data_IF_331251405753
#
_entry.id   IF_331251405753
#
_cell.length_a   1.000
_cell.length_b   1.000
_cell.length_c   1.000
_cell.angle_alpha   90.00
_cell.angle_beta   90.00
_cell.angle_gamma   90.00
#
_symmetry.space_group_name_H-M   'P 1'
#
loop_
_entity.id
_entity.type
_entity.pdbx_description
1 polymer ?
#
# COMPACT_ATOMS: atom_id res chain seq x y z
N UNK A 1 -41.81 3.90 -39.21
CA UNK A 1 -42.99 3.78 -38.27
C UNK A 1 -42.94 3.36 -37.13
N UNK A 2 -43.13 4.52 -36.12
CA UNK A 2 -43.24 4.78 -34.87
C UNK A 2 -41.73 5.59 -33.83
N UNK A 3 -41.89 6.25 -33.50
CA UNK A 3 -41.65 7.36 -32.91
C UNK A 3 -41.83 6.95 -31.17
N UNK A 4 -40.93 6.57 -30.43
CA UNK A 4 -41.22 7.07 -29.04
C UNK A 4 -40.26 7.79 -28.32
N UNK A 5 -40.65 8.94 -27.71
CA UNK A 5 -39.86 9.59 -27.04
C UNK A 5 -39.83 8.90 -25.24
N UNK A 6 -38.39 9.12 -24.65
CA UNK A 6 -38.22 8.97 -23.20
C UNK A 6 -38.28 10.50 -22.49
N UNK A 7 -39.48 10.68 -21.92
CA UNK A 7 -39.60 11.80 -20.75
C UNK A 7 -38.60 12.01 -19.65
N UNK A 8 -37.59 12.45 -19.51
CA UNK A 8 -37.05 13.07 -18.56
C UNK A 8 -37.78 13.74 -17.42
N UNK A 9 -37.54 13.09 -16.40
CA UNK A 9 -37.86 13.54 -14.97
C UNK A 9 -36.82 14.21 -14.15
N UNK A 10 -37.47 15.41 -13.85
CA UNK A 10 -36.98 16.32 -13.39
C UNK A 10 -36.98 16.45 -11.71
N UNK A 11 -36.20 16.52 -11.10
CA UNK A 11 -35.77 16.98 -9.81
C UNK A 11 -36.84 18.02 -9.11
N UNK A 12 -37.23 17.72 -8.24
CA UNK A 12 -37.80 18.63 -7.09
C UNK A 12 -38.91 18.16 -6.48
N UNK A 13 -39.27 18.38 -4.85
CA UNK A 13 -39.69 18.12 -4.13
C UNK A 13 -40.20 17.18 -3.49
N UNK A 14 -39.02 16.66 -1.99
CA UNK A 14 -40.00 16.27 -0.90
C UNK A 14 -39.54 16.87 0.39
N UNK A 15 -40.29 18.42 0.94
CA UNK A 15 -40.37 18.78 2.18
C UNK A 15 -41.59 18.55 2.58
N UNK A 16 -41.73 18.45 3.70
CA UNK A 16 -42.53 18.77 4.83
C UNK A 16 -43.89 17.61 4.91
N UNK A 17 -43.83 17.31 5.93
CA UNK A 17 -44.92 17.21 6.84
C UNK A 17 -44.69 16.83 8.37
N UNK A 18 -44.95 17.42 9.47
CA UNK A 18 -44.90 17.32 10.37
C UNK A 18 -46.14 17.24 11.14
N UNK A 19 -46.36 16.41 11.85
CA UNK A 19 -47.82 16.18 12.24
C UNK A 19 -47.41 16.01 13.26
N UNK A 20 -48.18 16.98 14.85
CA UNK A 20 -47.95 16.46 16.43
C UNK A 20 -49.57 15.72 16.68
N UNK A 21 -49.64 15.20 17.09
CA UNK A 21 -50.82 13.97 17.97
C UNK A 21 -50.34 14.02 19.76
N UNK A 22 -50.56 14.77 20.38
CA UNK A 22 -50.78 14.11 21.68
C UNK A 22 -51.94 13.63 22.06
N UNK A 23 -51.41 12.79 23.40
CA UNK A 23 -52.33 11.92 24.03
C UNK A 23 -51.94 11.93 25.35
N UNK A 24 -52.15 12.78 26.38
CA UNK A 24 -52.07 12.41 27.65
C UNK A 24 -53.09 11.46 28.03
N UNK A 25 -53.06 10.60 29.03
CA UNK A 25 -54.10 10.07 29.74
C UNK A 25 -53.03 9.02 31.07
N UNK A 26 -53.49 9.58 32.00
CA UNK A 26 -53.02 9.68 33.54
C UNK A 26 -53.11 8.43 34.15
N UNK A 27 -52.22 8.10 34.86
CA UNK A 27 -51.96 7.04 36.25
C UNK A 27 -52.62 5.61 36.15
N UNK A 28 -51.51 4.68 36.90
CA UNK A 28 -51.48 3.86 37.12
C UNK A 28 -50.24 3.09 37.74
N UNK A 29 -50.06 2.80 39.36
CA UNK A 29 -48.54 2.55 40.07
C UNK A 29 -48.59 1.11 39.39
N UNK A 30 -47.33 0.86 39.16
CA UNK A 30 -46.99 -0.72 39.38
C UNK A 30 -45.18 -0.52 39.00
N UNK A 31 -44.45 -0.81 40.17
CA UNK A 31 -43.45 -0.85 40.12
C UNK A 31 -43.44 -2.31 40.16
N UNK A 32 -42.87 -2.92 38.65
CA UNK A 32 -41.52 -3.75 38.53
C UNK A 32 -40.85 -3.61 37.45
N UNK A 33 -39.47 -3.51 38.19
CA UNK A 33 -38.52 -3.18 38.17
C UNK A 33 -38.75 -3.92 36.37
N UNK A 34 -38.56 -3.97 35.22
CA UNK A 34 -37.34 -4.43 34.22
C UNK A 34 -36.21 -3.74 34.26
N UNK A 35 -34.94 -4.23 34.95
CA UNK A 35 -33.57 -4.29 34.67
C UNK A 35 -33.16 -4.89 33.21
N UNK A 36 -32.98 -3.84 32.60
CA UNK A 36 -32.57 -3.95 31.48
C UNK A 36 -30.99 -4.78 31.70
N UNK A 37 -31.32 -5.93 31.51
CA UNK A 37 -30.00 -6.61 31.60
C UNK A 37 -29.49 -6.34 29.77
N UNK A 38 -28.28 -5.04 29.91
CA UNK A 38 -27.48 -4.93 28.56
C UNK A 38 -26.82 -6.17 28.43
N UNK A 39 -26.94 -7.12 27.59
CA UNK A 39 -25.78 -8.21 27.27
C UNK A 39 -24.67 -7.91 27.78
N UNK A 40 -24.00 -8.72 28.00
CA UNK A 40 -22.67 -8.61 28.71
C UNK A 40 -22.14 -8.15 27.22
N UNK A 41 -21.36 -6.82 27.10
CA UNK A 41 -20.00 -6.41 25.65
C UNK A 41 -19.21 -7.50 25.61
N UNK A 42 -19.42 -8.57 25.00
CA UNK A 42 -18.50 -9.69 24.62
C UNK A 42 -17.12 -9.00 24.57
N UNK A 43 -16.26 -9.33 25.23
CA UNK A 43 -15.23 -9.01 25.83
C UNK A 43 -14.14 -8.91 24.39
N UNK A 44 -13.72 -8.09 23.52
CA UNK A 44 -13.00 -7.94 22.55
C UNK A 44 -11.81 -9.13 22.56
N UNK A 45 -11.90 -10.20 21.65
CA UNK A 45 -10.50 -11.08 21.71
C UNK A 45 -9.09 -10.49 21.67
N UNK A 46 -8.46 -10.82 22.91
CA UNK A 46 -6.54 -10.11 22.66
C UNK A 46 -6.45 -11.45 21.90
N UNK A 47 -5.93 -11.25 20.89
CA UNK A 47 -5.04 -12.18 20.13
C UNK A 47 -3.42 -12.86 20.66
N UNK A 48 -3.16 -11.19 21.28
CA UNK A 48 -1.68 -11.73 22.27
C UNK A 48 -1.90 -12.33 23.01
N UNK A 49 -2.96 -12.98 23.73
CA UNK A 49 -2.98 -13.66 24.63
C UNK A 49 -3.09 -15.56 24.22
N UNK A 50 -3.30 -15.62 23.10
CA UNK A 50 -3.38 -16.37 22.56
C UNK A 50 -2.18 -17.44 21.94
N UNK A 51 -2.63 -18.95 22.16
CA UNK A 51 -1.39 -19.51 21.67
C UNK A 51 -1.39 -19.47 20.14
N UNK A 52 -0.48 -19.69 19.52
CA UNK A 52 -0.20 -20.14 17.46
C UNK A 52 -0.97 -20.84 17.59
N UNK A 53 -0.96 -21.98 18.23
CA UNK A 53 -2.00 -23.09 17.53
C UNK A 53 -3.32 -22.89 17.94
N UNK A 54 -3.89 -21.95 18.84
CA UNK A 54 -5.36 -21.76 18.66
C UNK A 54 -5.69 -20.82 17.48
N UNK A 55 -5.24 -20.12 17.24
CA UNK A 55 -4.66 -19.16 16.51
C UNK A 55 -5.02 -19.81 15.09
N UNK A 56 -4.00 -20.37 14.58
CA UNK A 56 -4.37 -21.86 13.75
C UNK A 56 -6.09 -22.44 13.47
N UNK A 57 -6.00 -22.98 14.66
CA UNK A 57 -7.64 -23.62 14.64
C UNK A 57 -8.57 -23.03 13.94
N UNK A 58 -8.51 -21.36 14.90
CA UNK A 58 -9.60 -21.14 14.59
C UNK A 58 -9.56 -20.22 13.34
N UNK A 59 -8.60 -19.71 13.28
CA UNK A 59 -8.51 -19.55 11.59
C UNK A 59 -8.43 -20.63 10.23
N UNK A 60 -8.45 -22.01 10.55
CA UNK A 60 -8.50 -22.87 9.74
C UNK A 60 -10.44 -22.95 9.66
N UNK A 61 -10.95 -22.24 10.88
CA UNK A 61 -12.67 -22.73 11.08
C UNK A 61 -13.30 -21.52 9.94
N UNK A 62 -12.52 -20.29 10.10
CA UNK A 62 -12.67 -19.40 9.43
C UNK A 62 -13.15 -19.54 7.89
N UNK A 63 -11.65 -20.54 7.71
CA UNK A 63 -11.70 -20.85 6.67
C UNK A 63 -11.27 -19.93 5.02
N UNK A 64 -11.10 -18.61 5.28
CA UNK A 64 -11.22 -17.86 4.36
C UNK A 64 -10.41 -16.34 5.28
N UNK A 65 -9.89 -15.42 3.98
CA UNK A 65 -9.27 -14.09 4.47
C UNK A 65 -9.39 -13.16 2.84
N UNK A 66 -10.46 -11.89 3.27
CA UNK A 66 -10.04 -11.11 2.29
C UNK A 66 -9.31 -10.09 2.99
N UNK A 67 -8.29 -9.64 1.89
CA UNK A 67 -7.51 -9.10 1.64
C UNK A 67 -7.67 -7.71 0.96
N UNK A 68 -6.41 -6.59 0.99
CA UNK A 68 -7.01 -4.92 0.32
C UNK A 68 -5.38 -4.71 0.13
N UNK A 69 -4.91 -4.57 -1.15
CA UNK A 69 -3.76 -3.30 -1.19
C UNK A 69 -2.75 -5.34 -1.92
N UNK A 70 -3.07 -6.12 -1.53
CA UNK A 70 -2.06 -7.50 -1.87
C UNK A 70 -2.40 -8.42 -3.05
N UNK A 71 -2.11 -7.24 -4.10
CA UNK A 71 -2.39 -7.47 -5.80
C UNK A 71 -1.23 -8.98 -6.08
N UNK A 72 -1.21 -9.69 -6.79
CA UNK A 72 -0.93 -10.80 -7.57
C UNK A 72 0.42 -10.63 -7.67
N UNK A 73 0.49 -9.39 -8.25
CA UNK A 73 2.22 -8.90 -9.33
C UNK A 73 2.62 -8.03 -8.33
N UNK A 74 2.18 -8.02 -6.95
CA UNK A 74 3.56 -7.38 -6.23
C UNK A 74 3.84 -7.82 -4.83
N UNK A 75 5.21 -8.05 -4.73
CA UNK A 75 6.11 -8.66 -4.04
C UNK A 75 5.92 -10.44 -3.51
N UNK A 76 5.48 -10.98 -4.77
CA UNK A 76 4.55 -11.99 -4.91
C UNK A 76 3.55 -12.82 -3.44
N UNK A 77 2.38 -11.58 -3.93
CA UNK A 77 1.37 -11.85 -2.78
C UNK A 77 0.75 -13.35 -3.36
N UNK A 78 0.82 -13.35 -4.58
CA UNK A 78 0.07 -15.07 -5.07
C UNK A 78 0.73 -15.77 -4.14
N UNK A 79 2.20 -16.27 -4.25
CA UNK A 79 2.88 -17.03 -3.95
C UNK A 79 2.69 -17.27 -2.15
N UNK A 80 2.31 -16.48 -1.57
CA UNK A 80 1.80 -15.84 -0.43
C UNK A 80 0.67 -16.74 0.33
N UNK A 81 -0.18 -16.07 -0.81
CA UNK A 81 -1.52 -16.89 -0.78
C UNK A 81 -1.88 -18.41 -0.54
N UNK A 82 -0.77 -18.83 -2.09
CA UNK A 82 -1.30 -20.32 -1.98
C UNK A 82 -0.09 -20.69 -1.41
N UNK A 83 1.05 -20.60 -0.68
CA UNK A 83 1.15 -21.39 0.47
C UNK A 83 0.40 -21.22 1.76
N UNK A 84 -0.65 -20.30 2.36
CA UNK A 84 -1.31 -19.86 3.15
C UNK A 84 -2.67 -21.20 2.90
N UNK A 85 -3.03 -21.22 1.26
CA UNK A 85 -4.02 -21.95 1.04
C UNK A 85 -3.69 -23.32 1.49
N UNK A 86 -2.55 -23.99 0.61
CA UNK A 86 -1.59 -25.72 0.96
C UNK A 86 -1.71 -25.77 2.06
N UNK A 87 -1.07 -24.98 2.96
CA UNK A 87 -0.76 -24.99 4.77
C UNK A 87 -1.97 -25.19 5.50
N UNK A 88 -2.89 -24.14 5.37
CA UNK A 88 -4.12 -24.34 6.16
C UNK A 88 -5.36 -24.10 5.55
N UNK A 89 -5.63 -24.42 4.44
CA UNK A 89 -6.57 -24.69 4.04
C UNK A 89 -7.23 -23.75 4.00
N UNK A 90 -7.02 -22.31 3.50
CA UNK A 90 -7.44 -20.68 4.12
C UNK A 90 -7.62 -20.03 2.70
N UNK A 91 -8.82 -20.04 1.88
CA UNK A 91 -8.89 -19.11 1.01
C UNK A 91 -8.68 -17.93 0.37
N UNK A 92 -7.78 -17.24 0.05
CA UNK A 92 -8.16 -15.97 -0.17
C UNK A 92 -8.78 -14.67 -1.57
N UNK A 93 -9.04 -13.72 -1.23
CA UNK A 93 -9.32 -13.15 -2.37
C UNK A 93 -9.13 -11.44 -1.90
N UNK A 94 -8.20 -11.11 -2.75
CA UNK A 94 -7.63 -9.47 -2.77
C UNK A 94 -8.54 -8.33 -3.45
N UNK A 95 -8.50 -7.37 -3.40
CA UNK A 95 -8.84 -5.91 -3.83
C UNK A 95 -8.03 -4.52 -3.85
N UNK A 96 -7.19 -5.40 -4.65
CA UNK A 96 -6.49 -3.66 -5.18
C UNK A 96 -7.02 -2.34 -4.86
N UNK A 97 -6.24 -1.95 -3.95
CA UNK A 97 -6.64 0.15 -3.99
C UNK A 97 -5.60 0.36 -3.30
N UNK A 98 -5.37 1.75 -3.25
CA UNK A 98 -3.76 2.53 -2.15
C UNK A 98 -4.65 2.53 -1.06
N UNK A 99 -3.52 2.84 -0.27
CA UNK A 99 -2.95 2.89 0.59
C UNK A 99 -4.28 3.96 1.75
N UNK A 100 -4.78 5.07 1.16
CA UNK A 100 -5.75 5.66 1.81
C UNK A 100 -6.76 5.19 1.62
N UNK A 101 -7.06 4.52 0.70
CA UNK A 101 -8.63 3.95 0.26
C UNK A 101 -8.96 2.90 1.47
N UNK A 102 -7.66 1.93 1.45
CA UNK A 102 -8.14 1.05 2.82
C UNK A 102 -7.85 1.65 3.65
N UNK A 103 -7.98 2.36 4.33
CA UNK A 103 -8.10 2.86 5.49
C UNK A 103 -9.31 3.82 5.72
N UNK A 104 -9.82 4.42 4.29
CA UNK A 104 -11.11 5.28 4.22
C UNK A 104 -11.91 4.29 4.71
N UNK A 105 -11.90 2.68 3.60
CA UNK A 105 -12.71 2.08 3.74
C UNK A 105 -13.05 0.86 5.17
N UNK A 106 -11.82 0.69 5.83
CA UNK A 106 -12.31 -0.14 7.02
C UNK A 106 -12.44 1.35 8.12
N UNK A 107 -12.62 2.45 7.97
CA UNK A 107 -13.18 3.40 8.45
C UNK A 107 -14.07 3.39 8.31
N UNK A 108 -15.22 3.52 7.23
CA UNK A 108 -16.57 3.80 6.61
C UNK A 108 -17.24 2.66 6.61
N UNK A 109 -16.69 1.34 7.04
CA UNK A 109 -17.46 0.10 6.90
C UNK A 109 -17.18 -0.60 8.72
N UNK A 110 -16.57 0.48 9.79
CA UNK A 110 -17.08 0.09 10.81
C UNK A 110 -17.40 -1.19 11.62
N UNK A 111 -18.36 -1.45 12.36
CA UNK A 111 -18.29 -3.00 12.61
C UNK A 111 -19.03 -3.55 11.97
N UNK A 112 -19.34 -3.01 10.19
CA UNK A 112 -19.45 -4.07 9.23
C UNK A 112 -18.99 -4.39 8.23
N UNK A 113 -17.54 -4.14 8.84
CA UNK A 113 -16.02 -4.57 8.60
C UNK A 113 -16.88 -5.83 7.11
N UNK A 114 -15.70 -5.75 5.89
CA UNK A 114 -15.87 -7.18 4.99
C UNK A 114 -14.36 -7.30 4.44
N UNK A 115 -13.18 -6.70 4.65
CA UNK A 115 -12.01 -7.01 4.73
C UNK A 115 -11.41 -7.21 6.06
N UNK A 116 -10.31 -7.84 5.96
CA UNK A 116 -9.59 -8.84 7.24
C UNK A 116 -7.87 -8.20 7.56
N UNK A 117 -7.75 -7.55 6.34
CA UNK A 117 -6.33 -7.36 6.71
C UNK A 117 -5.64 -6.83 4.97
N UNK A 118 -4.92 -5.35 5.44
CA UNK A 118 -4.20 -4.59 4.35
C UNK A 118 -2.80 -4.92 4.25
N UNK A 119 -2.75 -3.77 3.08
CA UNK A 119 -0.63 -3.80 2.80
C UNK A 119 -0.79 -2.39 2.85
N UNK A 120 -0.52 -1.51 3.53
CA UNK A 120 -0.47 0.00 3.02
C UNK A 120 1.42 0.64 3.50
N UNK A 121 1.61 1.41 2.33
CA UNK A 121 2.59 2.07 2.58
C UNK A 121 3.11 2.38 4.21
N UNK A 122 4.22 2.37 4.53
CA UNK A 122 4.72 2.15 5.91
C UNK A 122 4.30 3.81 6.82
N UNK A 123 4.18 4.67 5.82
CA UNK A 123 3.81 6.18 6.68
C UNK A 123 3.03 6.26 6.95
N UNK A 124 1.73 5.30 6.68
CA UNK A 124 0.16 5.01 6.66
C UNK A 124 -0.34 4.28 8.06
N UNK A 125 0.69 3.32 8.67
CA UNK A 125 0.63 2.53 9.22
C UNK A 125 -0.12 3.28 10.54
N UNK A 126 0.85 4.95 11.21
CA UNK A 126 0.47 5.28 12.13
C UNK A 126 -0.95 5.95 12.09
N UNK A 127 -1.29 6.07 10.55
CA UNK A 127 -2.73 6.66 10.65
C UNK A 127 -3.94 5.91 10.83
N UNK A 128 -3.52 4.62 10.29
CA UNK A 128 -4.40 3.67 10.98
C UNK A 128 -4.66 2.82 12.20
N UNK A 129 -3.42 3.29 13.02
CA UNK A 129 -4.05 3.37 14.16
C UNK A 129 -4.75 4.68 14.90
N UNK A 130 -3.96 5.73 14.48
CA UNK A 130 -4.84 6.63 15.11
C UNK A 130 -6.29 7.27 14.61
N UNK A 131 -6.30 6.67 13.25
CA UNK A 131 -8.33 6.61 13.03
C UNK A 131 -8.55 5.28 13.60
N UNK A 132 -7.94 4.15 14.95
CA UNK A 132 -8.51 3.45 15.29
C UNK A 132 -9.10 2.07 14.44
N UNK A 133 -8.42 2.20 13.57
CA UNK A 133 -8.78 1.02 12.19
C UNK A 133 -8.08 -0.56 12.72
N UNK A 134 -7.50 -0.48 13.25
CA UNK A 134 -6.46 -1.65 13.69
C UNK A 134 -6.64 -2.45 14.55
N UNK A 135 -6.47 -3.76 14.72
CA UNK A 135 -6.59 -4.75 15.24
C UNK A 135 -4.97 -4.58 15.89
N UNK A 136 -4.35 -4.98 17.25
CA UNK A 136 -3.24 -4.88 17.96
C UNK A 136 -3.17 -6.51 17.51
N UNK A 137 -2.02 -6.73 17.10
CA UNK A 137 -1.20 -8.26 16.56
C UNK A 137 0.27 -8.24 17.15
N UNK A 138 1.16 -9.01 17.72
CA UNK A 138 2.52 -9.11 17.88
C UNK A 138 2.64 -10.49 17.45
N UNK A 139 3.51 -10.74 16.27
CA UNK A 139 3.62 -12.12 15.73
C UNK A 139 4.74 -12.91 17.01
N UNK A 140 4.76 -14.09 16.28
CA UNK A 140 6.09 -14.92 17.28
C UNK A 140 7.28 -14.40 16.73
N UNK A 141 7.58 -13.77 16.10
CA UNK A 141 8.80 -13.41 15.65
C UNK A 141 8.66 -11.68 15.44
N UNK A 142 8.27 -11.18 16.48
CA UNK A 142 8.17 -9.33 16.70
C UNK A 142 9.34 -9.34 17.14
N UNK A 143 10.27 -10.10 18.09
CA UNK A 143 11.77 -9.16 18.40
C UNK A 143 12.75 -9.01 17.63
N UNK A 144 12.45 -9.50 16.13
CA UNK A 144 13.28 -9.90 14.86
C UNK A 144 13.32 -8.86 14.44
N UNK A 145 12.07 -7.79 14.30
CA UNK A 145 11.35 -6.73 13.24
C UNK A 145 12.14 -5.71 13.92
N UNK A 146 12.92 -4.54 13.31
CA UNK A 146 13.37 -3.28 13.44
C UNK A 146 12.53 -2.51 14.29
N UNK A 147 13.08 -1.64 15.39
CA UNK A 147 11.88 -0.30 16.22
C UNK A 147 11.45 0.28 14.92
N UNK A 148 11.93 0.99 13.62
CA UNK A 148 11.60 1.87 13.50
C UNK A 148 10.23 0.96 11.96
N UNK A 149 10.29 -0.24 12.34
CA UNK A 149 9.44 -1.10 11.10
C UNK A 149 8.33 -1.40 11.66
N UNK A 150 7.88 -1.28 13.15
CA UNK A 150 6.51 -1.40 13.58
C UNK A 150 6.25 -0.95 14.81
N UNK A 151 4.63 -1.07 15.01
CA UNK A 151 4.11 0.01 16.17
C UNK A 151 4.18 -1.06 17.38
N UNK A 152 4.51 -0.22 19.23
CA UNK A 152 5.17 -0.82 19.99
C UNK A 152 3.43 -1.62 20.56
N UNK A 153 2.98 -1.61 20.47
CA UNK A 153 1.50 -2.30 20.15
C UNK A 153 0.91 -3.39 19.24
N UNK A 154 1.31 -3.53 18.21
CA UNK A 154 0.98 -4.39 17.12
C UNK A 154 -0.24 -3.79 16.33
N UNK A 155 -0.21 -2.40 15.79
CA UNK A 155 -1.28 -1.95 15.51
C UNK A 155 -0.56 -2.44 13.91
N UNK A 156 0.29 -2.13 13.54
CA UNK A 156 0.67 -2.58 12.02
C UNK A 156 2.78 -2.82 12.02
N UNK A 157 2.99 -3.43 10.95
CA UNK A 157 3.94 -4.25 11.28
C UNK A 157 4.53 -4.03 9.47
N UNK A 158 5.56 -3.76 9.47
CA UNK A 158 6.01 -3.73 8.28
C UNK A 158 6.31 -5.59 7.56
N UNK A 159 6.07 -6.11 6.42
CA UNK A 159 6.01 -7.02 5.55
C UNK A 159 7.79 -7.24 5.13
N UNK A 160 7.65 -6.32 4.07
CA UNK A 160 8.71 -6.13 3.59
C UNK A 160 8.99 -4.72 3.14
N UNK A 161 10.35 -4.39 2.46
CA UNK A 161 10.71 -3.00 1.90
C UNK A 161 11.13 -2.98 0.18
N UNK A 162 11.16 -1.79 -0.22
CA UNK A 162 12.03 -2.13 -1.31
C UNK A 162 12.66 -0.48 -1.42
N UNK A 163 13.66 -0.34 -2.35
CA UNK A 163 14.25 1.39 -2.70
C UNK A 163 13.69 1.73 -3.80
N UNK A 164 13.55 2.83 -4.37
CA UNK A 164 13.35 3.88 -5.33
C UNK A 164 14.29 3.59 -6.77
N UNK A 165 13.64 3.17 -7.48
CA UNK A 165 14.57 2.50 -9.23
C UNK A 165 14.21 3.56 -10.43
N UNK A 166 14.51 3.53 -10.87
CA UNK A 166 14.40 3.40 -12.34
C UNK A 166 14.54 2.40 -13.60
N UNK A 167 13.03 2.34 -14.07
CA UNK A 167 13.01 1.07 -14.90
C UNK A 167 12.82 1.48 -16.28
N UNK A 168 14.23 1.70 -17.61
CA UNK A 168 14.02 2.51 -18.85
C UNK A 168 13.69 1.14 -19.76
N UNK A 169 12.93 1.50 -20.82
CA UNK A 169 12.83 0.89 -22.34
C UNK A 169 14.40 0.96 -22.81
N UNK A 170 14.68 0.46 -22.72
CA UNK A 170 16.22 0.47 -24.02
C UNK A 170 15.94 1.02 -25.46
N UNK A 171 14.74 -0.12 -25.90
CA UNK A 171 14.66 0.76 -27.41
C UNK A 171 14.03 1.38 -27.57
N UNK A 172 13.61 2.37 -26.72
CA UNK A 172 12.98 3.81 -26.78
C UNK A 172 14.27 4.68 -26.06
N UNK A 173 15.04 4.76 -24.47
CA UNK A 173 16.42 5.37 -23.98
C UNK A 173 17.28 4.08 -24.08
N UNK A 174 18.01 4.24 -25.19
CA UNK A 174 19.07 3.68 -25.40
C UNK A 174 20.52 3.69 -24.92
N UNK A 175 20.94 4.55 -24.08
CA UNK A 175 21.64 4.99 -23.72
C UNK A 175 20.58 5.10 -21.84
N UNK A 176 19.99 4.24 -21.07
CA UNK A 176 19.42 4.29 -19.84
C UNK A 176 19.84 5.01 -19.12
N UNK A 177 18.95 6.27 -18.22
CA UNK A 177 19.75 7.10 -17.16
C UNK A 177 19.72 6.11 -15.90
N UNK A 178 20.87 6.59 -15.15
CA UNK A 178 21.61 6.18 -13.83
C UNK A 178 21.37 7.17 -12.74
N UNK A 179 21.16 8.15 -13.06
CA UNK A 179 20.83 9.38 -11.97
C UNK A 179 19.16 10.11 -11.93
N UNK A 180 18.75 10.52 -11.21
CA UNK A 180 17.67 10.89 -11.17
C UNK A 180 17.68 12.33 -12.15
N UNK A 181 18.87 13.18 -12.18
CA UNK A 181 19.30 14.37 -12.34
C UNK A 181 19.05 14.06 -13.68
N UNK A 182 20.03 12.74 -14.36
CA UNK A 182 19.58 12.60 -15.91
C UNK A 182 18.19 13.05 -16.29
N UNK A 183 17.17 12.79 -15.81
CA UNK A 183 16.12 12.71 -16.10
C UNK A 183 15.09 14.31 -16.80
N UNK A 184 15.86 14.86 -15.98
CA UNK A 184 15.62 16.33 -16.19
C UNK A 184 16.06 17.14 -17.37
N UNK A 185 16.90 16.28 -18.44
CA UNK A 185 16.89 17.02 -19.93
C UNK A 185 17.05 15.83 -20.94
N UNK A 186 15.88 14.30 -20.60
CA UNK A 186 15.93 13.50 -21.50
C UNK A 186 14.57 14.00 -22.10
N UNK A 187 14.76 13.31 -23.63
CA UNK A 187 13.72 13.76 -24.72
C UNK A 187 12.84 12.85 -24.32
N UNK A 188 12.38 12.23 -23.45
CA UNK A 188 11.49 10.74 -23.01
C UNK A 188 10.13 11.88 -21.50
N UNK A 189 9.42 10.55 -21.65
CA UNK A 189 8.39 11.16 -20.66
C UNK A 189 8.90 9.95 -19.48
N UNK A 190 8.53 10.70 -18.21
CA UNK A 190 9.01 9.91 -16.96
C UNK A 190 7.74 9.26 -16.13
N UNK A 191 7.05 8.59 -16.06
CA UNK A 191 6.08 8.41 -15.33
C UNK A 191 6.50 8.15 -13.67
N UNK A 192 5.51 8.46 -12.71
CA UNK A 192 6.33 8.28 -11.76
C UNK A 192 5.01 8.11 -10.78
N UNK A 193 3.86 7.82 -11.26
CA UNK A 193 2.80 7.46 -10.35
C UNK A 193 1.57 8.38 -10.48
N UNK A 194 0.38 8.50 -9.42
CA UNK A 194 -0.20 9.65 -8.71
C UNK A 194 0.27 9.98 -7.54
N UNK A 195 1.00 11.25 -7.41
CA UNK A 195 1.09 11.69 -6.09
C UNK A 195 0.13 12.22 -5.23
N UNK A 196 -1.11 12.70 -4.93
CA UNK A 196 -2.20 12.22 -4.48
C UNK A 196 -2.63 11.41 -3.43
N UNK A 197 -2.55 10.09 -4.03
CA UNK A 197 -2.78 8.96 -3.60
C UNK A 197 -1.53 7.80 -3.63
N UNK A 198 -0.45 7.82 -3.99
CA UNK A 198 0.62 6.76 -4.07
C UNK A 198 1.29 6.90 -3.20
N UNK A 199 1.76 5.98 -2.70
CA UNK A 199 3.26 6.44 -1.34
C UNK A 199 4.52 5.95 -2.39
N UNK A 200 4.62 5.09 -3.57
CA UNK A 200 5.15 5.08 -4.54
C UNK A 200 5.63 6.37 -5.01
N UNK A 201 4.23 6.74 -5.73
CA UNK A 201 4.59 8.27 -6.47
C UNK A 201 5.32 9.48 -5.18
N UNK A 202 5.02 9.46 -3.96
CA UNK A 202 5.10 10.39 -3.34
C UNK A 202 7.20 9.96 -2.91
N UNK A 203 7.24 9.16 -2.63
CA UNK A 203 8.69 8.53 -2.42
C UNK A 203 9.74 8.89 -3.84
N UNK A 204 9.54 8.51 -4.86
CA UNK A 204 9.59 9.28 -5.63
C UNK A 204 10.04 10.73 -6.00
N UNK A 205 9.10 11.18 -5.49
CA UNK A 205 9.55 12.73 -5.42
C UNK A 205 10.80 13.16 -4.32
N UNK A 206 10.88 12.37 -3.09
CA UNK A 206 11.16 12.36 -2.25
C UNK A 206 12.88 12.00 -3.01
N UNK A 207 12.74 10.86 -3.32
CA UNK A 207 13.95 10.56 -4.17
C UNK A 207 15.16 11.49 -5.08
N UNK A 208 13.96 12.16 -5.55
CA UNK A 208 14.43 13.34 -6.52
C UNK A 208 15.05 14.49 -5.90
N UNK A 209 14.44 14.46 -4.42
CA UNK A 209 14.47 15.76 -3.84
C UNK A 209 16.14 15.68 -3.49
N UNK A 210 16.44 13.99 -2.70
CA UNK A 210 17.47 13.85 -2.04
C UNK A 210 18.84 13.65 -3.04
N UNK A 211 18.13 12.86 -4.68
CA UNK A 211 19.39 13.31 -5.31
C UNK A 211 20.06 14.08 -5.70
N UNK A 212 19.23 15.59 -5.76
CA UNK A 212 19.46 16.87 -6.06
C UNK A 212 20.10 17.68 -5.17
N UNK A 213 20.08 17.01 -3.69
CA UNK A 213 20.76 17.97 -2.66
C UNK A 213 19.67 18.42 -1.71
N UNK A 214 18.56 18.05 -1.90
CA UNK A 214 17.49 18.18 -0.60
C UNK A 214 17.34 17.53 0.23
N UNK A 215 15.41 16.91 0.48
CA UNK A 215 15.43 15.90 1.11
C UNK A 215 14.67 16.55 1.55
N UNK A 216 13.87 15.80 3.23
CA UNK A 216 13.10 15.54 4.17
C UNK A 216 12.91 17.31 4.59
N UNK A 217 13.93 17.87 4.85
CA UNK A 217 13.95 19.73 4.89
C UNK A 217 14.13 20.34 4.32
N UNK A 218 14.09 20.13 2.88
CA UNK A 218 14.65 20.96 1.72
C UNK A 218 13.43 20.11 0.32
N UNK A 219 12.35 20.45 -0.16
CA UNK A 219 11.95 19.42 -0.95
C UNK A 219 11.82 20.68 -2.56
N UNK A 220 12.54 21.84 -2.34
CA UNK A 220 12.11 22.75 -3.24
C UNK A 220 13.44 21.62 -4.92
N UNK A 221 14.46 21.27 -4.42
CA UNK A 221 14.89 20.68 -5.77
C UNK A 221 14.28 19.65 -6.30
N UNK A 222 13.54 18.92 -6.10
CA UNK A 222 12.15 18.13 -6.58
C UNK A 222 11.03 18.61 -6.81
N UNK A 223 10.69 19.53 -6.31
CA UNK A 223 9.78 20.62 -6.57
C UNK A 223 10.16 21.50 -8.31
N UNK A 224 11.13 22.40 -8.15
CA UNK A 224 12.09 22.45 -9.35
C UNK A 224 12.01 21.68 -10.46
N UNK A 225 12.64 20.16 -10.11
CA UNK A 225 12.75 19.15 -10.93
C UNK A 225 11.21 18.99 -11.94
N UNK A 226 10.39 18.32 -10.88
CA UNK A 226 8.77 18.41 -11.29
C UNK A 226 8.26 19.30 -12.23
N UNK A 227 8.47 20.56 -12.05
CA UNK A 227 7.77 21.59 -13.05
C UNK A 227 8.02 21.76 -13.98
N UNK A 228 9.78 21.63 -14.10
CA UNK A 228 10.83 21.61 -15.39
C UNK A 228 9.97 20.67 -16.13
N UNK A 229 9.67 19.23 -15.80
CA UNK A 229 9.45 18.33 -16.47
C UNK A 229 7.81 18.06 -17.10
N UNK A 230 7.26 18.82 -16.04
CA UNK A 230 5.54 19.28 -16.46
C UNK A 230 5.72 19.84 -17.62
N UNK A 231 6.43 21.33 -17.37
CA UNK A 231 6.49 22.89 -18.52
C UNK A 231 6.66 22.17 -19.57
N UNK A 232 7.68 20.63 -20.05
CA UNK A 232 7.98 20.40 -20.67
C UNK A 232 7.40 19.38 -21.42
N UNK A 233 5.83 19.09 -20.53
CA UNK A 233 5.25 17.98 -21.45
C UNK A 233 5.51 16.31 -21.15
N UNK A 234 6.46 16.53 -20.21
CA UNK A 234 7.35 15.11 -19.96
C UNK A 234 6.82 14.20 -18.59
N UNK A 235 6.56 14.81 -17.39
CA UNK A 235 5.81 14.49 -16.60
C UNK A 235 4.73 13.14 -17.05
N UNK A 236 4.64 12.03 -16.88
CA UNK A 236 3.38 11.56 -16.33
C UNK A 236 3.09 10.65 -15.21
N UNK A 237 1.69 11.29 -14.68
CA UNK A 237 1.39 10.77 -13.60
C UNK A 237 0.19 9.06 -13.25
N UNK A 238 0.80 8.72 -14.46
CA UNK A 238 0.00 7.42 -14.28
C UNK A 238 1.04 6.29 -14.05
N UNK A 239 0.25 5.57 -13.03
CA UNK A 239 1.33 4.42 -12.61
C UNK A 239 2.09 4.03 -13.64
N UNK A 240 3.06 2.85 -13.46
CA UNK A 240 4.09 2.71 -14.18
C UNK A 240 3.36 0.94 -13.78
N UNK A 241 3.51 0.34 -14.91
CA UNK A 241 2.71 -0.95 -15.48
C UNK A 241 3.02 -2.34 -16.62
N UNK A 242 3.36 -3.48 -16.53
CA UNK A 242 3.26 -3.98 -17.23
C UNK A 242 2.97 -3.99 -18.70
N UNK A 243 1.73 -3.64 -18.84
CA UNK A 243 0.91 -3.47 -19.89
C UNK A 243 1.30 -1.83 -21.03
N UNK A 244 1.76 -0.75 -19.41
CA UNK A 244 2.28 0.38 -20.04
C UNK A 244 3.45 0.52 -20.63
N UNK A 245 4.82 -0.32 -20.36
CA UNK A 245 5.79 -0.62 -20.54
C UNK A 245 5.93 -1.20 -21.46
N UNK A 246 5.24 -2.39 -21.52
CA UNK A 246 5.29 -3.59 -23.23
C UNK A 246 4.56 -2.78 -24.18
N UNK A 247 3.69 -1.72 -24.31
CA UNK A 247 2.87 -1.33 -25.70
C UNK A 247 4.24 0.33 -25.37
N UNK A 248 5.03 0.79 -24.38
CA UNK A 248 6.18 1.32 -24.94
C UNK A 248 5.55 2.95 -24.66
N UNK A 249 4.27 2.82 -24.12
CA UNK A 249 3.71 3.79 -23.36
C UNK A 249 4.82 4.66 -22.29
N UNK A 250 5.24 3.42 -21.12
CA UNK A 250 6.32 4.36 -20.58
C UNK A 250 7.12 3.92 -21.14
N UNK A 251 8.65 5.25 -20.92
CA UNK A 251 9.63 4.74 -21.88
C UNK A 251 10.73 4.78 -20.52
N UNK A 252 10.65 5.72 -19.53
CA UNK A 252 10.69 5.75 -17.88
C UNK A 252 10.22 5.85 -16.81
N UNK A 253 10.25 4.76 -16.25
CA UNK A 253 9.37 4.94 -15.05
C UNK A 253 10.58 5.33 -13.57
N UNK A 254 9.92 5.63 -12.70
CA UNK A 254 10.51 5.61 -11.47
C UNK A 254 9.44 4.56 -10.27
N UNK A 255 10.01 3.51 -9.57
CA UNK A 255 8.96 3.11 -8.70
C UNK A 255 9.88 1.67 -7.78
N UNK A 256 9.51 1.03 -7.10
CA UNK A 256 10.22 0.35 -6.13
C UNK A 256 11.07 -0.93 -7.28
N UNK A 257 12.27 -0.53 -6.39
CA UNK A 257 12.94 -1.97 -7.25
C UNK A 257 12.51 -3.27 -7.86
N UNK A 258 11.64 -3.75 -6.46
CA UNK A 258 11.11 -5.35 -6.66
C UNK A 258 10.03 -5.23 -7.64
N UNK A 259 9.18 -4.11 -7.95
CA UNK A 259 8.11 -3.83 -8.99
C UNK A 259 8.60 -3.58 -10.23
N UNK A 260 9.75 -2.77 -9.86
CA UNK A 260 10.58 -2.97 -10.90
C UNK A 260 11.02 -3.85 -12.02
N UNK A 261 11.96 -4.96 -11.30
CA UNK A 261 12.52 -5.97 -11.35
C UNK A 261 11.34 -7.48 -11.97
N UNK A 262 10.63 -7.07 -11.35
CA UNK A 262 8.97 -8.13 -11.26
C UNK A 262 8.48 -7.89 -13.14
N UNK A 263 8.28 -6.58 -13.02
CA UNK A 263 7.35 -6.08 -14.41
C UNK A 263 8.28 -6.58 -15.82
N UNK A 264 9.45 -5.95 -15.47
CA UNK A 264 10.88 -6.74 -16.24
C UNK A 264 10.80 -7.94 -16.42
N UNK A 265 10.50 -9.11 -15.12
CA UNK A 265 10.46 -10.44 -15.61
C UNK A 265 9.48 -10.66 -16.50
N UNK A 266 8.12 -10.31 -15.73
CA UNK A 266 7.04 -10.99 -16.69
C UNK A 266 7.30 -10.14 -18.15
N UNK A 267 7.87 -9.64 -18.81
CA UNK A 267 7.70 -8.54 -20.12
C UNK A 267 8.68 -9.71 -20.90
N UNK A 268 9.71 -9.96 -20.23
CA UNK A 268 10.74 -10.41 -20.82
C UNK A 268 10.56 -12.05 -21.16
N UNK A 269 9.62 -12.74 -20.05
CA UNK A 269 9.34 -13.87 -20.33
C UNK A 269 8.18 -14.13 -21.34
N UNK A 270 7.24 -12.94 -21.46
CA UNK A 270 5.92 -12.97 -23.13
C UNK A 270 7.51 -12.35 -24.21
N UNK A 271 8.44 -12.16 -24.08
CA UNK A 271 8.64 -11.56 -24.97
C UNK A 271 10.34 -11.20 -24.74
N UNK A 272 11.36 -12.58 -25.27
CA UNK A 272 12.24 -12.63 -24.50
C UNK A 272 13.60 -11.36 -25.49
N UNK A 273 12.67 -10.98 -26.06
CA UNK A 273 13.98 -10.13 -27.26
C UNK A 273 13.69 -8.52 -26.46
N UNK A 274 12.53 -8.01 -25.83
CA UNK A 274 12.54 -6.81 -24.75
C UNK A 274 13.29 -6.65 -23.74
N UNK A 275 13.96 -5.36 -23.91
CA UNK A 275 15.25 -4.98 -23.06
C UNK A 275 14.48 -3.73 -22.10
N UNK A 276 14.70 -4.12 -20.84
CA UNK A 276 14.43 -3.04 -20.06
C UNK A 276 15.55 -3.08 -18.80
N UNK A 277 16.17 -2.31 -18.70
CA UNK A 277 17.08 -2.12 -17.65
C UNK A 277 16.59 -1.19 -16.42
N UNK A 278 16.72 -1.97 -15.07
CA UNK A 278 16.58 -1.08 -13.41
C UNK A 278 17.50 -1.12 -13.12
N UNK A 279 17.91 0.34 -12.46
CA UNK A 279 18.72 0.18 -11.78
C UNK A 279 18.59 1.15 -10.14
N UNK A 280 19.09 1.55 -9.23
CA UNK A 280 18.89 2.56 -8.17
C UNK A 280 19.55 3.48 -8.65
N UNK A 281 19.25 4.55 -8.76
CA UNK A 281 19.54 5.97 -8.90
C UNK A 281 21.33 6.42 -7.73
N UNK A 282 22.45 6.39 -8.96
CA UNK A 282 23.56 6.57 -8.56
C UNK A 282 23.64 7.84 -7.44
N UNK A 283 22.94 8.98 -7.54
CA UNK A 283 22.72 10.17 -7.22
C UNK A 283 22.26 10.58 -5.73
N UNK A 284 21.23 9.58 -5.95
CA UNK A 284 20.57 9.68 -4.10
C UNK A 284 19.25 8.70 -4.56
N UNK A 285 18.60 7.93 -3.76
CA UNK A 285 17.50 7.35 -3.50
C UNK A 285 16.67 6.95 -1.94
N UNK A 286 15.59 7.16 -1.81
CA UNK A 286 15.14 6.08 -0.66
C UNK A 286 14.79 4.72 -0.58
N UNK A 287 14.67 4.15 0.78
CA UNK A 287 14.33 2.89 0.86
C UNK A 287 12.67 2.78 2.01
N UNK A 288 11.89 2.37 1.15
CA UNK A 288 10.17 2.50 2.49
C UNK A 288 9.53 1.23 2.34
N UNK A 289 8.97 0.96 3.11
CA UNK A 289 8.44 -0.41 3.68
C UNK A 289 7.02 -0.33 3.22
N UNK A 290 6.00 -1.83 3.32
CA UNK A 290 4.94 -1.72 3.21
C UNK A 290 4.24 -2.53 4.45
N UNK A 291 3.46 -1.84 5.34
CA UNK A 291 3.01 -2.14 6.73
C UNK A 291 1.70 -2.93 6.32
N UNK A 292 2.07 -4.22 6.88
CA UNK A 292 0.16 -5.33 7.71
C UNK A 292 -0.27 -4.28 8.54
N UNK A 293 -1.38 -4.39 8.26
CA UNK A 293 -2.86 -3.75 9.28
C UNK A 293 -3.98 -4.68 9.16
N UNK A 294 -4.31 -5.13 10.32
CA UNK A 294 -5.44 -6.07 10.56
C UNK A 294 -6.47 -5.28 11.34
N UNK A 295 -7.51 -5.12 10.29
CA UNK A 295 -8.94 -4.74 10.44
C UNK A 295 -9.17 -4.84 11.72
N UNK A 296 -9.51 -4.01 12.68
CA UNK A 296 -10.21 -3.94 13.44
C UNK A 296 -12.02 -4.64 14.20
N UNK A 297 -12.23 -4.66 13.01
CA UNK A 297 -13.64 -5.14 12.57
C UNK A 297 -13.80 -6.30 11.77
N UNK A 298 -12.17 -7.21 11.64
CA UNK A 298 -11.88 -8.10 10.55
C UNK A 298 -13.05 -8.85 11.03
N UNK A 299 -13.85 -9.28 9.54
CA UNK A 299 -15.00 -10.66 9.92
C UNK A 299 -14.33 -11.89 10.19
N UNK A 300 -12.78 -12.32 9.98
CA UNK A 300 -12.01 -13.22 10.35
C UNK A 300 -10.82 -12.83 10.26
N UNK A 301 -10.55 -12.31 12.32
CA UNK A 301 -9.60 -12.04 12.61
C UNK A 301 -8.16 -13.07 13.18
N UNK A 302 -8.58 -13.82 13.49
CA UNK A 302 -7.56 -15.47 13.38
C UNK A 302 -7.24 -15.48 11.63
N UNK A 303 -7.28 -15.74 11.08
CA UNK A 303 -7.04 -15.59 9.79
C UNK A 303 -5.88 -14.35 9.28
N UNK A 304 -6.75 -13.21 9.53
CA UNK A 304 -5.56 -12.02 9.08
C UNK A 304 -4.37 -12.39 10.33
N UNK A 305 -4.72 -12.48 11.30
CA UNK A 305 -3.50 -12.59 12.50
C UNK A 305 -2.31 -14.01 11.89
N UNK A 306 -3.14 -15.04 11.52
CA UNK A 306 -2.24 -16.12 10.64
C UNK A 306 -1.26 -15.67 9.44
N UNK A 307 -2.47 -14.88 8.81
CA UNK A 307 -1.62 -14.75 7.47
C UNK A 307 -0.63 -13.70 8.06
N UNK A 308 -0.29 -12.28 8.73
CA UNK A 308 0.60 -11.96 9.25
C UNK A 308 1.90 -12.57 9.87
N UNK A 309 1.61 -13.79 10.39
CA UNK A 309 2.28 -14.62 11.23
C UNK A 309 3.31 -15.69 9.92
N UNK A 310 2.54 -16.08 9.25
CA UNK A 310 2.50 -16.66 7.49
C UNK A 310 4.18 -15.44 7.09
N UNK A 311 3.45 -14.10 6.94
CA UNK A 311 4.64 -13.02 5.80
C UNK A 311 5.83 -13.09 6.87
N UNK A 312 5.64 -12.55 8.01
CA UNK A 312 6.53 -12.34 8.95
C UNK A 312 7.34 -13.73 8.96
N UNK A 313 6.98 -14.87 8.83
CA UNK A 313 8.08 -16.02 8.83
C UNK A 313 9.24 -16.15 7.68
N UNK A 314 9.92 -17.41 8.24
CA UNK A 314 11.16 -17.42 7.17
C UNK A 314 10.82 -17.47 5.96
N UNK A 315 9.83 -18.42 5.81
CA UNK A 315 8.69 -18.97 4.55
C UNK A 315 8.47 -17.72 3.73
N UNK A 316 7.58 -16.86 4.97
CA UNK A 316 7.39 -15.69 4.12
C UNK A 316 8.08 -14.42 3.78
N UNK A 317 8.81 -14.88 4.46
CA UNK A 317 9.69 -13.90 4.14
C UNK A 317 10.96 -13.62 2.78
N UNK A 318 10.99 -15.47 2.46
CA UNK A 318 11.34 -16.06 1.27
C UNK A 318 10.64 -15.73 0.09
N UNK A 319 9.22 -15.96 0.62
CA UNK A 319 8.26 -15.90 -0.49
C UNK A 319 8.40 -14.36 -1.52
N UNK A 320 8.21 -13.69 -0.38
CA UNK A 320 8.15 -12.02 -0.83
C UNK A 320 9.53 -11.58 -1.30
N UNK A 321 10.66 -12.47 -0.79
CA UNK A 321 11.55 -12.19 -1.71
C UNK A 321 11.47 -12.56 -3.29
N UNK A 322 11.06 -13.84 -3.48
CA UNK A 322 10.89 -14.48 -4.91
C UNK A 322 10.45 -12.98 -5.59
N UNK A 323 9.39 -12.92 -4.93
CA UNK A 323 8.95 -11.84 -5.49
C UNK A 323 10.10 -10.08 -5.76
N UNK A 324 10.92 -10.51 -5.64
CA UNK A 324 12.46 -9.38 -5.04
C UNK A 324 12.29 -8.31 -4.36
N UNK A 325 11.05 -8.37 -3.19
CA UNK A 325 11.08 -7.69 -2.12
C UNK A 325 12.48 -7.94 -1.28
N UNK A 326 12.42 -6.50 -0.63
CA UNK A 326 13.48 -7.29 0.47
C UNK A 326 12.98 -7.46 1.78
N UNK A 327 13.63 -8.51 2.58
CA UNK A 327 13.13 -9.23 4.04
C UNK A 327 13.03 -8.03 4.97
N UNK A 328 12.08 -7.95 5.76
CA UNK A 328 12.30 -7.25 7.10
C UNK A 328 12.69 -7.74 8.15
N UNK A 329 13.46 -9.11 8.01
CA UNK A 329 13.85 -9.70 8.96
C UNK A 329 15.18 -9.79 8.86
N UNK A 330 16.47 -9.37 8.68
CA UNK A 330 17.78 -9.43 8.31
C UNK A 330 18.49 -10.79 8.84
N UNK A 331 17.58 -11.53 9.73
CA UNK A 331 18.02 -13.37 10.72
C UNK A 331 17.70 -14.15 9.19
N UNK A 332 17.02 -13.79 8.25
CA UNK A 332 16.54 -15.03 6.81
C UNK A 332 17.66 -14.56 6.33
N UNK A 333 18.03 -16.23 5.96
CA UNK A 333 18.39 -17.03 5.20
C UNK A 333 18.07 -16.97 4.07
N UNK A 334 18.54 -15.98 3.35
CA UNK A 334 17.77 -16.15 1.41
C UNK A 334 18.35 -17.67 0.37
N UNK A 335 17.94 -18.25 -0.39
CA UNK A 335 18.39 -19.00 -0.84
C UNK A 335 19.32 -18.47 -2.05
N UNK A 336 19.92 -18.77 -2.45
CA UNK A 336 21.47 -18.32 -3.64
C UNK A 336 20.27 -18.07 -4.86
N UNK A 337 19.31 -19.01 -5.19
CA UNK A 337 18.68 -18.71 -6.47
C UNK A 337 17.55 -16.82 -6.12
N UNK A 338 17.15 -17.26 -5.08
CA UNK A 338 16.30 -15.98 -4.37
C UNK A 338 17.58 -14.49 -4.32
N UNK A 339 18.69 -15.14 -3.82
CA UNK A 339 19.46 -13.59 -3.94
C UNK A 339 20.03 -13.23 -5.16
N UNK A 340 20.11 -13.93 -6.30
CA UNK A 340 19.88 -13.48 -7.97
C UNK A 340 19.09 -13.23 -8.40
N UNK A 341 18.21 -13.09 -7.82
CA UNK A 341 16.72 -11.98 -8.44
C UNK A 341 17.18 -10.65 -7.84
N UNK A 342 17.57 -9.94 -7.32
CA UNK A 342 18.23 -8.62 -6.41
C UNK A 342 18.96 -7.96 -7.52
N UNK A 343 18.89 -6.54 -7.38
CA UNK A 343 20.15 -5.54 -8.29
C UNK A 343 21.33 -6.12 -7.18
N UNK A 344 22.51 -6.02 -8.18
CA UNK A 344 23.79 -6.26 -7.06
C UNK A 344 24.35 -5.29 -5.96
N UNK A 345 24.25 -6.10 -4.82
CA UNK A 345 24.51 -5.30 -3.01
C UNK A 345 25.32 -3.80 -3.60
N UNK A 346 26.22 -4.20 -4.65
CA UNK A 346 26.96 -2.50 -4.65
C UNK A 346 25.96 -1.40 -5.25
N UNK A 347 24.59 -1.74 -5.50
CA UNK A 347 24.02 -0.48 -6.28
C UNK A 347 23.31 0.07 -4.74
N UNK A 348 23.17 -0.85 -4.23
CA UNK A 348 21.91 -0.56 -2.44
C UNK A 348 23.31 0.20 -1.39
N UNK A 349 23.98 1.17 -1.92
CA UNK A 349 25.33 1.79 -1.25
C UNK A 349 24.88 2.80 -0.60
N UNK A 350 25.45 3.98 0.15
CA UNK A 350 25.48 5.25 0.93
C UNK A 350 24.32 6.22 0.33
N UNK A 351 24.11 6.15 -0.75
CA UNK A 351 23.17 6.79 -1.62
C UNK A 351 21.69 6.93 -1.08
N UNK A 352 21.23 5.30 -0.80
CA UNK A 352 20.18 5.03 -0.17
C UNK A 352 19.66 5.39 0.89
N UNK A 353 18.77 6.37 1.54
CA UNK A 353 18.46 6.87 2.32
C UNK A 353 17.21 6.35 3.24
N UNK A 354 17.65 6.10 4.47
CA UNK A 354 16.17 5.45 5.48
C UNK A 354 15.55 6.86 5.60
N UNK A 355 13.75 6.81 5.73
CA UNK A 355 12.96 8.04 6.21
C UNK A 355 12.77 8.60 7.20
N UNK A 356 12.86 9.31 7.84
CA UNK A 356 12.16 9.55 8.83
C UNK A 356 10.67 9.59 8.75
N UNK A 357 10.13 9.48 9.56
CA UNK A 357 8.60 9.34 9.31
C UNK A 357 7.71 9.74 10.14
N UNK A 358 7.97 10.62 10.86
CA UNK A 358 7.99 11.50 11.92
C UNK A 358 7.41 12.97 11.21
N UNK A 359 8.87 13.09 10.10
CA UNK A 359 8.62 14.20 9.36
C UNK A 359 7.92 13.86 7.88
N UNK A 360 7.93 12.86 7.62
CA UNK A 360 7.45 12.71 5.98
C UNK A 360 5.66 12.50 6.15
N UNK A 361 5.27 12.53 7.35
CA UNK A 361 4.02 12.96 7.12
C UNK A 361 3.67 14.39 6.97
N UNK A 362 4.45 15.38 7.57
CA UNK A 362 3.48 16.69 7.20
C UNK A 362 4.37 16.61 6.39
N UNK A 363 5.70 16.37 5.42
CA UNK A 363 6.37 16.72 4.11
C UNK A 363 5.12 16.72 3.43
N UNK A 364 4.44 15.08 3.07
CA UNK A 364 3.80 14.44 2.25
C UNK A 364 2.15 15.31 2.21
N UNK A 365 2.07 15.60 3.00
CA UNK A 365 0.92 16.72 3.08
C UNK A 365 1.42 17.89 2.63
N UNK A 366 2.48 18.61 2.30
CA UNK A 366 2.26 19.88 1.97
C UNK A 366 2.99 19.42 0.54
N UNK A 367 3.47 18.25 0.37
CA UNK A 367 3.51 17.89 -1.15
C UNK A 367 2.20 17.70 -2.34
N UNK A 368 1.59 17.10 -1.71
CA UNK A 368 -0.01 16.71 -2.22
C UNK A 368 -0.43 18.42 -2.59
N UNK A 369 -0.41 19.32 -1.34
CA UNK A 369 -0.96 20.70 -1.31
C UNK A 369 -0.11 21.13 -2.53
N UNK A 370 1.26 21.31 -2.23
CA UNK A 370 2.29 21.93 -3.30
C UNK A 370 1.87 21.50 -4.92
N UNK A 371 1.63 20.24 -5.11
CA UNK A 371 1.23 19.22 -6.37
C UNK A 371 -0.18 20.15 -7.23
N UNK A 372 -1.02 19.64 -6.38
CA UNK A 372 -2.36 20.50 -6.48
C UNK A 372 -2.70 21.81 -6.71
N UNK A 373 -1.54 22.38 -6.42
CA UNK A 373 -1.41 24.09 -6.45
C UNK A 373 -1.01 24.60 -7.85
N UNK A 374 0.39 23.70 -7.89
CA UNK A 374 1.42 24.53 -8.73
C UNK A 374 1.25 23.23 -10.16
N UNK A 375 0.92 22.16 -9.96
CA UNK A 375 1.41 20.95 -11.12
C UNK A 375 0.30 20.43 -12.06
N UNK A 376 -1.06 20.10 -10.86
CA UNK A 376 -2.48 20.31 -11.99
C UNK A 376 -2.74 20.95 -13.38
N UNK A 377 -2.69 22.25 -12.71
CA UNK A 377 -2.71 23.52 -14.04
C UNK A 377 -2.32 23.21 -15.10
N UNK A 378 -0.47 22.68 -15.13
CA UNK A 378 0.18 22.70 -15.89
C UNK A 378 -0.57 21.84 -17.19
N UNK A 379 -0.50 20.41 -16.25
CA UNK A 379 -1.14 19.37 -16.93
C UNK A 379 -2.31 19.43 -17.57
N UNK A 380 -3.58 20.53 -17.44
CA UNK A 380 -4.62 20.72 -17.92
C UNK A 380 -5.93 19.52 -17.69
#
# INVERSE_FOLDING_TARGET
VNNTSARGISRRSFLGMLGMAGFACAAGLGLTGCEDSAAPATEAVDYNSMSLDDIIAQAKEEGQINSVGMPDTWANWVGTWDDIEEKYGITQADQDMSSAEEIAMFKQEGTDGTKDIGDVGQQWGPTAEAEGVTLKYKTSYWDEIPDWAKDDDGDWVVGYYGTMSIISNDDQVPNPPTTLAELADGDYKVSIGDITAAAAAQHAVLAIAVALGGGLDDMQPAYDFITKIAEAGRLDVSDVSVARLESGEVAVGLNWDYNSLNYRAQIVENNPDAKFTVSIPTDGSVQSGYATIINANAPRPAAACLAREYILSDEGQINLARGYATPIRSSVELPEDVKALRLPDEQYGDQVQSIDYDKWTDVTNELVTWYQENIIPILG
#
